data_IF_415395980361
#
_entry.id   IF_415395980361
#
_cell.length_a   1.000
_cell.length_b   1.000
_cell.length_c   1.000
_cell.angle_alpha   90.00
_cell.angle_beta   90.00
_cell.angle_gamma   90.00
#
_symmetry.space_group_name_H-M   'P 1'
#
loop_
_entity.id
_entity.type
_entity.pdbx_description
1 polymer ?
#
# COMPACT_ATOMS: atom_id res chain seq x y z
N UNK A 1 1.44 -18.30 8.40
CA UNK A 1 1.07 -17.63 6.77
C UNK A 1 2.57 -18.06 5.83
N UNK A 2 2.32 -18.52 5.10
CA UNK A 2 3.76 -18.57 4.41
C UNK A 2 3.52 -17.52 2.95
N UNK A 3 4.44 -16.66 2.67
CA UNK A 3 4.77 -15.64 2.01
C UNK A 3 5.02 -16.35 0.33
N UNK A 4 4.78 -16.52 -0.87
CA UNK A 4 5.23 -16.76 -2.15
C UNK A 4 4.86 -15.71 -2.95
N UNK A 5 6.03 -15.23 -4.10
CA UNK A 5 5.95 -14.38 -5.16
C UNK A 5 4.45 -14.50 -6.03
N UNK A 6 3.85 -15.46 -6.30
CA UNK A 6 2.94 -16.25 -7.01
C UNK A 6 1.32 -15.73 -6.17
N UNK A 7 1.20 -15.47 -4.84
CA UNK A 7 0.05 -15.56 -3.90
C UNK A 7 0.37 -13.99 -3.75
N UNK A 8 -0.61 -13.23 -4.13
CA UNK A 8 -0.93 -11.55 -3.24
C UNK A 8 -2.50 -11.26 -3.27
N UNK A 9 -2.63 -12.94 -2.32
CA UNK A 9 -4.09 -12.55 -1.88
C UNK A 9 -4.02 -11.68 -0.40
N UNK A 10 -4.85 -11.11 -0.34
CA UNK A 10 -4.90 -9.24 0.19
C UNK A 10 -5.49 -9.89 1.51
N UNK A 11 -6.37 -10.83 1.66
CA UNK A 11 -6.87 -11.18 2.83
C UNK A 11 -6.41 -12.24 3.48
N UNK A 12 -4.88 -12.90 3.37
CA UNK A 12 -4.57 -13.71 3.81
C UNK A 12 -3.75 -13.26 5.21
N UNK A 13 -3.69 -12.40 5.70
CA UNK A 13 -3.63 -12.37 6.84
C UNK A 13 -4.86 -11.66 7.95
N UNK A 14 -6.27 -11.92 7.55
CA UNK A 14 -7.04 -11.56 7.66
C UNK A 14 -8.17 -10.21 8.26
N UNK A 15 -6.79 -9.13 7.37
CA UNK A 15 -6.88 -7.63 7.95
C UNK A 15 -7.67 -7.03 7.00
N UNK A 16 -8.21 -5.78 7.36
CA UNK A 16 -9.07 -5.54 6.15
C UNK A 16 -8.13 -4.17 5.44
N UNK A 17 -7.37 -3.59 6.05
CA UNK A 17 -6.20 -2.69 5.34
C UNK A 17 -4.81 -2.67 5.05
N UNK A 18 -4.52 -3.76 5.89
CA UNK A 18 -2.81 -4.04 5.95
C UNK A 18 -2.43 -5.57 5.44
N UNK A 19 -2.00 -5.77 3.99
CA UNK A 19 -1.37 -6.97 4.08
C UNK A 19 0.07 -7.35 3.60
N UNK A 20 0.64 -8.16 3.88
CA UNK A 20 1.99 -8.60 3.64
C UNK A 20 2.58 -9.09 2.27
N UNK A 21 3.41 -9.10 1.40
CA UNK A 21 3.22 -9.42 0.08
C UNK A 21 4.58 -9.97 -0.19
N UNK A 22 5.30 -11.13 -0.70
CA UNK A 22 6.36 -10.68 -1.40
C UNK A 22 6.49 -9.88 -2.65
N UNK A 23 7.34 -8.48 -2.91
CA UNK A 23 7.26 -7.73 -4.46
C UNK A 23 8.60 -8.18 -4.62
N UNK A 24 8.08 -9.07 -6.08
CA UNK A 24 8.84 -9.13 -7.09
C UNK A 24 9.70 -7.76 -7.87
N UNK A 25 9.08 -6.73 -7.34
CA UNK A 25 9.68 -5.60 -8.04
C UNK A 25 10.87 -4.82 -7.29
N UNK A 26 10.21 -4.80 -5.89
CA UNK A 26 11.30 -4.32 -4.73
C UNK A 26 12.41 -5.52 -3.79
N UNK A 27 11.99 -6.91 -4.60
CA UNK A 27 13.60 -7.48 -4.18
C UNK A 27 12.50 -7.74 -2.44
N UNK A 28 11.29 -8.21 -1.74
CA UNK A 28 11.70 -8.27 -0.35
C UNK A 28 10.13 -8.24 0.07
N UNK A 29 10.03 -7.91 0.88
CA UNK A 29 8.11 -7.92 1.47
C UNK A 29 7.66 -6.52 1.52
N UNK A 30 7.16 -6.66 0.87
CA UNK A 30 6.07 -4.80 1.13
C UNK A 30 4.90 -5.28 1.57
N UNK A 31 4.53 -4.50 2.82
CA UNK A 31 2.99 -4.39 3.66
C UNK A 31 2.36 -3.15 2.37
N UNK A 32 1.12 -3.90 1.77
CA UNK A 32 0.43 -3.05 1.18
C UNK A 32 -0.68 -2.67 1.96
N UNK A 33 -1.00 -1.38 1.61
CA UNK A 33 -2.19 -0.66 2.70
C UNK A 33 -3.35 -0.29 1.43
N UNK A 34 -4.35 -1.14 1.32
CA UNK A 34 -5.52 -1.11 1.06
C UNK A 34 -6.89 -0.06 1.26
N UNK A 35 -6.96 1.07 0.49
CA UNK A 35 -7.67 2.38 0.93
C UNK A 35 -9.39 1.76 0.38
N UNK A 36 -9.22 0.60 -0.02
CA UNK A 36 -10.47 0.63 -1.19
C UNK A 36 -10.69 -0.86 -1.00
N UNK A 37 -11.25 -1.28 0.17
CA UNK A 37 -11.58 -2.72 0.63
C UNK A 37 -13.05 -2.85 0.32
N UNK A 38 -13.72 -1.93 -0.51
CA UNK A 38 -15.22 -2.00 -0.98
C UNK A 38 -14.82 -2.44 -2.45
N UNK A 39 -13.36 -2.69 -3.14
CA UNK A 39 -13.28 -3.21 -4.31
C UNK A 39 -13.54 -2.07 -5.41
N UNK A 40 -13.78 -0.61 -4.97
CA UNK A 40 -13.79 0.31 -5.68
C UNK A 40 -13.44 1.12 -6.52
N UNK A 41 -12.91 1.24 -7.39
CA UNK A 41 -11.89 2.05 -8.67
C UNK A 41 -12.78 3.23 -9.31
N UNK A 42 -11.84 4.14 -9.48
CA UNK A 42 -12.33 5.62 -10.32
C UNK A 42 -12.09 5.29 -11.67
N UNK A 43 -11.09 3.81 -11.68
CA UNK A 43 -11.36 3.42 -13.44
C UNK A 43 -11.60 2.06 -13.61
N UNK A 44 -11.33 1.32 -14.53
CA UNK A 44 -11.70 -0.20 -15.12
C UNK A 44 -10.48 -0.48 -15.75
N UNK A 45 -9.18 -0.91 -15.58
CA UNK A 45 -8.21 -1.67 -16.02
C UNK A 45 -8.69 -2.47 -16.87
N UNK A 46 -8.20 -2.84 -18.61
CA UNK A 46 -8.72 -4.36 -18.72
C UNK A 46 -7.69 -5.24 -18.09
N UNK A 47 -6.62 -4.95 -17.40
CA UNK A 47 -5.93 -6.06 -17.01
C UNK A 47 -5.87 -5.96 -15.59
N UNK A 48 -7.09 -5.44 -14.61
CA UNK A 48 -7.31 -5.42 -13.42
C UNK A 48 -7.73 -6.82 -13.11
N UNK A 49 -6.65 -7.12 -11.83
CA UNK A 49 -7.28 -8.46 -11.23
C UNK A 49 -8.13 -8.36 -9.98
N UNK A 50 -8.44 -6.97 -9.43
CA UNK A 50 -9.33 -7.38 -8.56
C UNK A 50 -10.75 -7.81 -8.98
N UNK A 51 -10.76 -8.83 -7.97
CA UNK A 51 -12.45 -9.47 -7.87
C UNK A 51 -13.53 -8.95 -7.86
N UNK A 52 -14.62 -8.87 -8.63
CA UNK A 52 -15.51 -7.97 -8.41
C UNK A 52 -15.57 -6.22 -8.61
N UNK A 53 -14.06 -5.79 -8.94
CA UNK A 53 -13.99 -4.53 -8.93
C UNK A 53 -15.63 -4.24 -9.66
N UNK A 54 -15.99 -2.86 -9.08
CA UNK A 54 -16.89 -1.66 -9.13
C UNK A 54 -16.51 -0.46 -9.27
N UNK A 55 -16.91 0.31 -9.83
CA UNK A 55 -16.92 1.83 -10.05
C UNK A 55 -16.99 2.81 -9.00
N UNK A 56 -16.62 3.68 -8.51
CA UNK A 56 -16.42 4.37 -7.71
C UNK A 56 -15.39 4.62 -6.42
N UNK A 57 -15.64 5.17 -5.41
CA UNK A 57 -14.60 5.98 -4.78
C UNK A 57 -14.37 4.94 -3.59
N UNK A 58 -13.00 5.40 -2.89
CA UNK A 58 -13.18 4.13 -1.53
C UNK A 58 -14.19 4.89 -0.73
N UNK A 59 -14.34 4.08 0.62
CA UNK A 59 -15.44 3.95 1.29
C UNK A 59 -14.63 4.89 2.97
N UNK A 60 -15.44 5.74 3.96
CA UNK A 60 -14.98 6.44 4.85
C UNK A 60 -13.88 5.19 5.77
N UNK A 61 -12.79 5.68 5.90
CA UNK A 61 -11.64 4.98 6.45
C UNK A 61 -11.91 4.82 8.04
N UNK A 62 -11.29 4.05 8.55
CA UNK A 62 -10.99 3.63 10.32
C UNK A 62 -9.55 4.01 10.49
N UNK A 63 -9.39 5.14 10.41
CA UNK A 63 -7.58 5.28 10.48
C UNK A 63 -7.01 4.41 11.84
N UNK A 64 -7.73 4.39 12.63
CA UNK A 64 -6.89 3.76 14.43
C UNK A 64 -7.10 2.59 13.77
N UNK A 65 -7.93 1.67 12.85
CA UNK A 65 -8.04 0.47 12.92
C UNK A 65 -6.70 0.37 11.60
N UNK A 66 -6.98 1.28 10.85
CA UNK A 66 -5.38 0.94 9.90
C UNK A 66 -4.59 1.07 10.57
N UNK A 67 -4.17 1.53 11.94
CA UNK A 67 -2.86 1.81 12.85
C UNK A 67 -2.76 0.56 13.26
N UNK A 68 -3.43 0.41 14.05
CA UNK A 68 -3.47 -1.06 14.99
C UNK A 68 -3.21 -2.09 14.10
N UNK A 69 -3.76 -2.36 12.67
CA UNK A 69 -3.55 -2.96 11.71
C UNK A 69 -1.96 -3.13 11.41
N UNK A 70 -1.52 -1.54 11.03
CA UNK A 70 0.12 -1.79 10.53
C UNK A 70 1.29 -2.57 11.90
N UNK A 71 0.55 -1.73 13.17
CA UNK A 71 1.54 -2.31 14.36
C UNK A 71 1.96 -3.33 14.21
N UNK A 72 0.59 -4.24 14.47
CA UNK A 72 0.39 -6.00 14.75
C UNK A 72 1.10 -6.15 13.88
N UNK A 73 1.79 -5.83 12.33
CA UNK A 73 2.67 -6.78 11.46
C UNK A 73 3.74 -6.20 11.87
N UNK A 74 3.97 -5.01 12.03
CA UNK A 74 5.61 -3.86 12.11
C UNK A 74 6.00 -4.79 13.40
N UNK A 75 5.30 -4.69 14.60
CA UNK A 75 6.77 -5.16 15.31
C UNK A 75 6.61 -6.84 15.03
N UNK A 76 6.39 -7.84 14.74
CA UNK A 76 6.95 -9.06 15.10
C UNK A 76 7.97 -8.94 13.12
N UNK A 77 7.78 -7.77 12.92
CA UNK A 77 8.54 -8.15 11.15
C UNK A 77 9.83 -7.55 11.95
N UNK A 78 9.47 -6.16 12.97
CA UNK A 78 10.67 -5.62 13.29
C UNK A 78 11.51 -5.87 14.17
N UNK A 79 10.85 -6.21 15.63
CA UNK A 79 11.23 -6.52 16.57
C UNK A 79 11.61 -8.43 16.76
N UNK A 80 10.87 -9.03 15.66
CA UNK A 80 10.84 -10.59 15.95
C UNK A 80 11.62 -11.64 14.85
N UNK A 81 10.56 -12.42 14.76
CA UNK A 81 11.73 -13.49 13.60
C UNK A 81 10.10 -13.70 12.56
N UNK A 82 9.17 -12.83 12.37
CA UNK A 82 8.18 -12.80 11.09
C UNK A 82 8.43 -13.14 10.19
N UNK A 83 9.51 -12.06 9.41
CA UNK A 83 10.33 -12.40 8.19
C UNK A 83 11.03 -13.78 7.60
N UNK A 84 11.68 -14.60 9.45
CA UNK A 84 12.47 -15.19 8.75
C UNK A 84 11.62 -16.73 8.78
N UNK A 85 10.33 -16.61 9.50
CA UNK A 85 9.46 -18.04 9.23
C UNK A 85 8.37 -17.59 8.30
N UNK A 86 7.70 -16.67 7.64
CA UNK A 86 7.08 -16.34 6.84
C UNK A 86 7.52 -15.92 5.06
N UNK A 87 8.47 -15.81 5.12
CA UNK A 87 9.39 -14.94 3.70
C UNK A 87 10.57 -16.14 3.40
N UNK A 88 10.31 -16.30 1.93
CA UNK A 88 10.99 -17.35 1.46
C UNK A 88 12.78 -16.35 1.69
N UNK A 89 13.91 -17.26 1.70
CA UNK A 89 14.97 -16.53 2.15
C UNK A 89 15.46 -15.59 1.90
N UNK A 90 15.37 -15.46 0.00
CA UNK A 90 15.87 -14.22 -1.06
C UNK A 90 14.83 -12.84 -0.03
N UNK A 91 13.65 -13.28 0.23
CA UNK A 91 12.80 -12.34 0.31
C UNK A 91 12.80 -11.50 1.69
N UNK A 92 13.75 -12.23 2.63
CA UNK A 92 13.67 -11.89 3.87
C UNK A 92 13.95 -10.40 4.89
N UNK A 93 13.59 -9.42 3.87
CA UNK A 93 13.43 -8.00 3.93
C UNK A 93 12.65 -7.03 3.77
N UNK A 94 11.88 -6.26 4.80
CA UNK A 94 11.32 -5.15 4.57
C UNK A 94 11.42 -4.25 3.61
N UNK A 95 11.19 -3.92 2.29
CA UNK A 95 11.58 -3.03 1.44
C UNK A 95 10.57 -1.79 1.30
N UNK A 96 9.47 -2.17 1.70
CA UNK A 96 8.44 -0.88 1.80
C UNK A 96 7.28 -1.10 2.38
N UNK A 97 6.41 -0.32 2.57
CA UNK A 97 4.98 0.05 2.60
C UNK A 97 4.40 0.94 1.78
N UNK A 98 3.70 -0.09 0.94
CA UNK A 98 2.63 0.66 -0.11
C UNK A 98 1.15 1.19 -0.37
N UNK A 99 1.05 2.03 -0.54
CA UNK A 99 -0.69 2.50 -0.44
C UNK A 99 -0.65 1.90 -2.28
N UNK A 100 -1.37 0.80 -2.01
CA UNK A 100 -1.86 -0.03 -3.18
C UNK A 100 -3.16 -0.76 -2.92
N UNK A 101 -3.98 -1.61 -3.41
CA UNK A 101 -5.05 -2.77 -3.22
C UNK A 101 -5.94 -2.59 -4.16
N UNK A 102 -7.09 -2.34 -3.91
CA UNK A 102 -8.41 -2.74 -5.08
C UNK A 102 -8.96 -2.10 -5.23
N UNK A 103 -8.41 -0.50 -5.27
CA UNK A 103 -8.61 0.92 -5.89
C UNK A 103 -7.70 1.37 -6.54
N UNK A 104 -8.04 2.70 -6.75
CA UNK A 104 -7.52 4.31 -6.39
C UNK A 104 -6.98 4.35 -5.14
N UNK A 105 -5.90 4.30 -4.51
CA UNK A 105 -5.31 4.67 -2.76
C UNK A 105 -5.72 6.25 -2.70
N UNK A 106 -5.75 7.38 -3.95
CA UNK A 106 -5.92 8.71 -3.84
C UNK A 106 -7.54 9.16 -4.21
N UNK A 107 -8.25 8.00 -4.08
CA UNK A 107 -9.62 8.28 -4.19
C UNK A 107 -10.26 8.19 -2.67
N UNK A 108 -9.29 7.89 -1.78
CA UNK A 108 -9.98 7.89 -0.45
C UNK A 108 -9.76 9.33 0.47
N UNK A 109 -10.71 9.74 0.58
CA UNK A 109 -11.09 11.24 0.99
C UNK A 109 -10.05 11.29 2.18
N UNK A 110 -9.87 10.10 3.85
CA UNK A 110 -8.42 10.46 4.58
C UNK A 110 -7.00 10.06 3.45
N UNK A 111 -6.78 10.18 2.40
CA UNK A 111 -5.76 9.54 2.29
C UNK A 111 -4.18 10.84 2.83
N UNK A 112 -4.61 11.83 2.94
CA UNK A 112 -3.59 12.45 3.08
C UNK A 112 -3.52 12.03 4.39
N UNK A 113 -4.45 11.93 5.59
CA UNK A 113 -4.06 11.58 7.46
C UNK A 113 -3.35 10.16 7.29
N UNK A 114 -3.93 9.20 6.40
CA UNK A 114 -3.29 8.04 5.71
C UNK A 114 -2.05 8.02 5.67
N UNK A 115 -1.70 9.11 4.66
CA UNK A 115 -0.24 8.78 4.59
C UNK A 115 0.75 9.36 6.18
N UNK A 116 -0.24 10.33 6.41
CA UNK A 116 0.66 10.98 7.87
C UNK A 116 0.78 10.02 8.79
N UNK A 117 -0.25 9.52 8.78
CA UNK A 117 -0.19 8.06 9.85
C UNK A 117 0.79 6.83 9.59
N UNK A 118 0.73 6.56 8.76
CA UNK A 118 2.00 5.80 8.41
C UNK A 118 2.94 5.89 8.43
N UNK A 119 3.60 7.19 8.03
CA UNK A 119 5.16 8.09 8.04
C UNK A 119 5.04 8.06 10.01
N UNK A 120 4.26 8.52 10.59
CA UNK A 120 4.61 8.75 12.18
C UNK A 120 4.59 7.36 12.51
N UNK A 121 4.14 6.09 12.06
CA UNK A 121 3.79 4.53 12.62
C UNK A 121 5.68 4.02 11.98
N UNK A 122 5.81 4.47 11.13
CA UNK A 122 7.17 4.20 10.32
C UNK A 122 8.57 4.36 11.80
N UNK A 123 8.20 5.76 11.82
CA UNK A 123 9.35 6.44 12.82
C UNK A 123 9.27 5.96 14.27
N UNK A 124 7.64 5.80 14.63
CA UNK A 124 7.81 5.12 15.94
C UNK A 124 8.39 3.63 15.77
N UNK A 125 9.00 3.03 14.80
CA UNK A 125 9.14 1.66 14.43
C UNK A 125 10.55 1.68 14.17
N UNK A 126 11.14 3.24 14.19
CA UNK A 126 13.09 3.55 13.69
C UNK A 126 13.22 2.88 12.06
N UNK A 127 11.88 2.86 11.35
CA UNK A 127 12.09 2.33 10.04
C UNK A 127 12.07 3.23 9.11
N UNK A 128 11.48 4.74 9.04
CA UNK A 128 11.46 5.96 8.36
C UNK A 128 12.57 6.02 7.74
N UNK A 129 13.52 6.16 7.73
CA UNK A 129 14.74 5.86 7.11
C UNK A 129 15.40 4.82 6.18
N UNK A 130 14.67 3.52 6.70
CA UNK A 130 15.32 2.21 5.83
C UNK A 130 14.53 1.48 5.36
N UNK A 131 12.90 2.50 4.98
CA UNK A 131 11.70 1.36 4.33
C UNK A 131 11.62 3.07 3.87
N UNK A 132 11.01 2.41 2.26
CA UNK A 132 9.92 3.39 1.49
C UNK A 132 8.74 3.01 2.00
N UNK A 133 8.33 4.28 1.13
CA UNK A 133 6.83 4.59 1.27
C UNK A 133 6.36 5.22 0.26
N UNK A 134 5.29 4.13 -0.19
CA UNK A 134 5.48 4.13 -1.95
C UNK A 134 3.70 3.82 -1.96
N UNK A 135 3.48 4.98 -3.25
CA UNK A 135 1.89 5.07 -3.62
C UNK A 135 2.17 4.36 -5.16
N UNK A 136 1.52 3.85 -5.07
CA UNK A 136 0.83 3.33 -6.18
C UNK A 136 -0.29 3.77 -7.36
N UNK A 137 -0.55 4.32 -8.06
CA UNK A 137 -1.41 5.25 -8.49
C UNK A 137 -1.64 5.32 -10.30
N UNK A 138 -2.90 5.12 -10.46
CA UNK A 138 -3.14 5.68 -11.74
C UNK A 138 -3.58 7.44 -11.80
N UNK A 139 -2.86 7.92 -11.08
CA UNK A 139 -2.43 9.41 -11.07
C UNK A 139 -3.83 10.63 -11.92
N UNK A 140 -4.50 9.92 -11.98
CA UNK A 140 -6.00 10.75 -12.14
C UNK A 140 -6.51 11.89 -11.06
N UNK A 141 -6.16 11.33 -9.81
CA UNK A 141 -6.44 12.77 -8.98
C UNK A 141 -5.64 13.67 -8.27
N UNK A 142 -4.29 13.48 -9.00
CA UNK A 142 -3.45 13.92 -8.50
C UNK A 142 -3.22 15.58 -8.67
N UNK A 143 -4.16 16.36 -9.31
CA UNK A 143 -4.28 17.42 -9.38
C UNK A 143 -4.84 17.93 -7.87
N UNK A 144 -5.80 17.17 -7.38
CA UNK A 144 -6.57 17.60 -6.32
C UNK A 144 -5.81 18.08 -5.21
N UNK A 145 -6.01 19.02 -4.05
CA UNK A 145 -4.96 19.74 -3.25
C UNK A 145 -4.62 18.17 -2.33
N UNK A 146 -6.31 17.86 -1.72
CA UNK A 146 -5.97 16.42 -0.17
C UNK A 146 -4.75 15.64 -0.81
N UNK A 147 -5.30 15.31 -2.23
CA UNK A 147 -4.12 14.28 -2.98
C UNK A 147 -2.09 14.88 -3.18
N UNK A 148 -2.51 16.07 -3.16
CA UNK A 148 -0.88 16.81 -3.11
C UNK A 148 -0.51 17.37 -1.68
N UNK A 149 -1.51 17.34 -0.85
CA UNK A 149 -1.05 17.62 0.85
C UNK A 149 -0.36 16.00 1.03
N UNK A 150 -1.36 15.10 0.74
CA UNK A 150 -1.02 13.90 0.99
C UNK A 150 0.85 13.20 0.44
N UNK A 151 0.88 13.86 -1.08
CA UNK A 151 2.05 13.77 -1.75
C UNK A 151 3.50 14.72 -1.04
N UNK A 152 2.94 15.44 -0.55
CA UNK A 152 4.12 16.47 0.39
C UNK A 152 4.70 15.61 1.83
N UNK A 153 3.40 14.98 2.03
CA UNK A 153 3.75 14.39 3.36
C UNK A 153 4.56 12.89 3.03
N UNK A 154 4.55 12.35 1.97
CA UNK A 154 4.93 10.89 1.42
C UNK A 154 6.24 11.41 1.47
N UNK A 155 6.72 12.77 0.75
CA UNK A 155 8.04 13.20 -0.36
C UNK A 155 9.05 13.40 1.48
N UNK A 156 8.14 13.18 2.72
CA UNK A 156 9.26 13.74 3.75
C UNK A 156 10.66 12.95 4.10
N UNK A 157 10.54 12.00 3.46
CA UNK A 157 11.51 10.92 3.77
C UNK A 157 11.90 9.98 2.27
N UNK A 158 11.96 8.20 2.53
CA UNK A 158 11.91 7.80 1.90
C UNK A 158 10.73 7.21 0.71
N UNK A 159 10.59 8.72 0.28
CA UNK A 159 9.31 8.15 -0.52
C UNK A 159 9.05 7.30 -2.21
N UNK A 160 8.20 7.02 -2.66
CA UNK A 160 8.51 6.82 -4.26
C UNK A 160 6.62 6.88 -4.88
N UNK A 161 6.90 7.26 -5.65
CA UNK A 161 5.40 7.37 -6.51
C UNK A 161 5.48 6.09 -8.12
N UNK A 162 4.64 5.43 -7.69
CA UNK A 162 4.50 4.50 -8.89
C UNK A 162 3.29 4.43 -9.72
N UNK A 163 3.47 5.52 -10.73
CA UNK A 163 2.53 5.88 -11.71
C UNK A 163 2.44 4.82 -12.76
N UNK A 164 0.83 4.12 -12.75
CA UNK A 164 0.58 3.54 -14.16
C UNK A 164 0.47 4.36 -15.14
N UNK A 165 1.42 4.49 -16.42
CA UNK A 165 1.29 4.81 -17.55
C UNK A 165 0.28 3.62 -18.28
N UNK A 166 -0.83 4.00 -18.97
CA UNK A 166 -1.35 2.66 -19.62
C UNK A 166 -1.42 2.96 -21.12
N UNK A 167 -1.45 4.38 -21.04
CA UNK A 167 -1.43 4.08 -22.79
C UNK A 167 -0.34 5.59 -22.86
N UNK A 168 0.52 6.15 -23.90
CA UNK A 168 1.31 6.52 -24.05
C UNK A 168 0.71 7.68 -25.18
N UNK A 169 -0.32 7.37 -26.17
CA UNK A 169 -0.82 7.86 -27.36
C UNK A 169 -2.22 8.07 -27.38
N UNK A 170 -3.19 9.18 -27.78
CA UNK A 170 -4.71 9.05 -28.04
C UNK A 170 -5.40 7.93 -28.70
N UNK A 171 -4.76 6.92 -29.85
CA UNK A 171 -5.24 6.03 -29.63
C UNK A 171 -4.76 4.72 -29.13
N UNK A 172 -4.16 4.51 -27.78
CA UNK A 172 -4.24 3.91 -26.98
C UNK A 172 -2.86 2.53 -27.37
#
# INVERSE_FOLDING_TARGET
MTLCPENHDRAAAGLEYVYPVVSRRAGGVSLGINLNPNNACNWRCVYCQVPGLVRGKAPPLELGKLERELESLLAPIVHGDWLARNAPVEARTLVDIAFSGNGEPTSAREFPAAVALVRAVMERFGIGESTKLVLITNGSLTHQDAVQEGLRTLARGPGEVWFKLDRATDEG
#
